data_IF_285727815233
#
_entry.id   IF_285727815233
#
_cell.length_a   1.000
_cell.length_b   1.000
_cell.length_c   1.000
_cell.angle_alpha   90.00
_cell.angle_beta   90.00
_cell.angle_gamma   90.00
#
_symmetry.space_group_name_H-M   'P 1'
#
loop_
_entity.id
_entity.type
_entity.pdbx_description
1 polymer ?
#
# COMPACT_ATOMS: atom_id res chain seq x y z
N UNK A 1 -17.21 12.59 12.17
CA UNK A 1 -16.27 12.80 11.68
C UNK A 1 -15.87 13.61 11.46
N UNK A 2 -14.63 14.82 10.60
CA UNK A 2 -15.04 15.72 10.01
C UNK A 2 -14.92 15.23 8.93
N UNK A 3 -15.09 16.08 7.81
CA UNK A 3 -15.66 15.84 6.53
C UNK A 3 -13.92 15.46 5.93
N UNK A 4 -13.55 14.50 5.16
CA UNK A 4 -12.47 14.10 4.52
C UNK A 4 -12.40 15.46 3.02
N UNK A 5 -11.08 16.43 2.88
CA UNK A 5 -10.84 17.51 2.63
C UNK A 5 -9.77 17.63 1.26
N UNK A 6 -9.84 16.30 1.36
CA UNK A 6 -8.70 16.05 0.38
C UNK A 6 -9.40 15.57 -1.02
N UNK A 7 -9.93 16.19 -2.23
CA UNK A 7 -10.32 15.80 -3.22
C UNK A 7 -10.60 14.36 -3.79
N UNK A 8 -8.89 14.55 -4.21
CA UNK A 8 -8.35 13.10 -5.00
C UNK A 8 -8.57 11.67 -4.33
N UNK A 9 -8.95 11.80 -2.82
CA UNK A 9 -9.25 10.88 -1.94
C UNK A 9 -10.16 10.36 -2.16
N UNK A 10 -11.72 10.62 -2.39
CA UNK A 10 -13.03 10.94 -2.94
C UNK A 10 -12.95 10.57 -4.18
N UNK A 11 -12.41 11.10 -5.24
CA UNK A 11 -12.57 10.96 -6.43
C UNK A 11 -11.82 9.38 -6.70
N UNK A 12 -10.97 8.89 -6.01
CA UNK A 12 -10.39 7.86 -6.55
C UNK A 12 -10.90 6.53 -5.34
N UNK A 13 -11.53 6.83 -4.22
CA UNK A 13 -12.11 5.55 -3.63
C UNK A 13 -12.74 4.63 -3.98
N UNK A 14 -13.83 5.04 -4.85
CA UNK A 14 -14.35 4.37 -5.72
C UNK A 14 -14.56 2.53 -6.48
N UNK A 15 -13.04 4.16 -7.69
CA UNK A 15 -12.24 2.69 -8.20
C UNK A 15 -11.34 2.15 -7.85
N UNK A 16 -10.59 2.64 -6.08
CA UNK A 16 -9.85 1.23 -5.61
C UNK A 16 -10.57 0.20 -5.18
N UNK A 17 -11.79 0.49 -4.43
CA UNK A 17 -12.33 -0.21 -4.26
C UNK A 17 -12.49 -1.54 -5.04
N UNK A 18 -13.09 -1.11 -6.32
CA UNK A 18 -13.85 -1.99 -7.48
C UNK A 18 -12.34 -2.67 -7.83
N UNK A 19 -11.18 -2.05 -8.17
CA UNK A 19 -9.95 -2.52 -8.48
C UNK A 19 -9.64 -4.13 -7.47
N UNK A 20 -9.73 -3.20 -6.20
CA UNK A 20 -9.11 -4.94 -4.89
C UNK A 20 -10.49 -6.17 -5.32
N UNK A 21 -11.70 -5.52 -5.09
CA UNK A 21 -12.83 -6.57 -5.01
C UNK A 21 -12.68 -7.68 -6.46
N UNK A 22 -12.54 -7.09 -7.26
CA UNK A 22 -12.44 -7.81 -8.52
C UNK A 22 -11.34 -8.94 -8.63
N UNK A 23 -9.93 -7.80 -7.98
CA UNK A 23 -9.07 -8.94 -7.52
C UNK A 23 -8.88 -9.72 -6.46
N UNK A 24 -9.50 -10.10 -5.60
CA UNK A 24 -10.30 -10.78 -4.29
C UNK A 24 -11.02 -11.29 -5.07
N UNK A 25 -12.20 -11.32 -5.75
CA UNK A 25 -13.23 -12.50 -6.63
C UNK A 25 -12.07 -13.82 -7.34
N UNK A 26 -11.35 -13.34 -8.22
CA UNK A 26 -10.26 -13.53 -9.04
C UNK A 26 -9.79 -14.93 -8.30
N UNK A 27 -8.85 -14.55 -7.04
CA UNK A 27 -8.67 -14.93 -6.17
C UNK A 27 -9.18 -16.16 -5.62
N UNK A 28 -10.26 -15.84 -4.86
CA UNK A 28 -11.27 -16.90 -4.30
C UNK A 28 -11.68 -18.39 -5.45
N UNK A 29 -11.77 -17.60 -6.89
CA UNK A 29 -12.09 -18.74 -7.68
C UNK A 29 -10.93 -19.71 -8.03
N UNK A 30 -9.78 -18.97 -7.61
CA UNK A 30 -8.53 -19.76 -8.35
C UNK A 30 -7.77 -20.88 -6.82
N UNK A 31 -8.60 -20.30 -5.44
CA UNK A 31 -8.25 -21.17 -4.44
C UNK A 31 -9.04 -20.96 -3.36
N UNK A 32 -9.65 -22.14 -3.16
CA UNK A 32 -10.74 -22.57 -2.56
C UNK A 32 -10.56 -22.13 -0.91
N UNK A 33 -9.02 -21.90 -0.01
CA UNK A 33 -8.76 -22.46 1.09
C UNK A 33 -8.03 -21.11 1.97
N UNK A 34 -7.36 -19.91 1.22
CA UNK A 34 -6.67 -19.27 1.72
C UNK A 34 -7.73 -17.92 2.26
N UNK A 35 -7.66 -17.62 3.68
CA UNK A 35 -8.27 -16.50 4.47
C UNK A 35 -7.48 -15.57 3.78
N UNK A 36 -8.85 -14.22 2.94
CA UNK A 36 -8.20 -13.61 2.74
C UNK A 36 -8.87 -12.44 3.54
N UNK A 37 -7.94 -11.22 3.56
CA UNK A 37 -8.56 -10.21 4.37
C UNK A 37 -9.64 -9.43 3.41
N UNK A 38 -10.82 -9.25 4.07
CA UNK A 38 -11.71 -8.20 3.43
C UNK A 38 -11.62 -7.03 2.97
N UNK A 39 -11.71 -6.63 2.03
CA UNK A 39 -10.94 -5.12 1.17
C UNK A 39 -12.09 -4.05 2.05
N UNK A 40 -10.98 -3.17 2.16
CA UNK A 40 -11.69 -1.56 2.96
C UNK A 40 -12.83 -1.32 2.10
N UNK A 41 -13.89 -0.75 2.43
CA UNK A 41 -15.04 -0.41 1.59
C UNK A 41 -14.32 1.49 1.12
N UNK A 42 -15.67 2.01 0.44
CA UNK A 42 -14.70 3.31 -0.15
C UNK A 42 -14.82 4.17 1.00
N UNK A 43 -15.51 4.25 2.05
CA UNK A 43 -15.63 4.95 2.86
C UNK A 43 -14.16 5.11 4.10
N UNK A 44 -13.74 3.69 4.19
CA UNK A 44 -12.67 3.41 4.37
C UNK A 44 -11.32 3.62 3.76
N UNK A 45 -11.51 3.56 2.68
CA UNK A 45 -10.30 3.94 1.14
C UNK A 45 -10.26 5.59 1.81
N UNK A 46 -11.16 6.40 1.46
CA UNK A 46 -11.39 7.75 1.36
C UNK A 46 -10.79 8.35 2.82
N UNK A 47 -11.21 7.60 3.55
CA UNK A 47 -10.42 7.94 4.95
C UNK A 47 -9.52 8.09 5.29
N UNK A 48 -8.29 6.94 5.12
CA UNK A 48 -7.39 6.19 4.73
C UNK A 48 -6.45 7.46 4.21
N UNK A 49 -7.02 7.68 2.68
CA UNK A 49 -6.31 8.14 2.02
C UNK A 49 -6.34 9.62 2.46
N UNK A 50 -7.47 10.48 2.89
CA UNK A 50 -7.37 11.63 3.11
C UNK A 50 -6.23 11.96 4.26
N UNK A 51 -6.50 11.49 5.50
CA UNK A 51 -5.78 11.27 6.69
C UNK A 51 -4.48 11.00 6.46
N UNK A 52 -3.89 10.02 5.35
CA UNK A 52 -2.80 9.56 4.90
C UNK A 52 -2.11 11.05 4.51
N UNK A 53 -2.73 11.65 3.75
CA UNK A 53 -2.60 12.72 2.86
C UNK A 53 -1.85 14.11 3.69
N UNK A 54 -3.37 14.10 4.78
CA UNK A 54 -2.75 15.59 5.66
C UNK A 54 -1.28 15.19 7.03
N UNK A 55 -1.35 13.96 6.87
CA UNK A 55 -0.28 12.99 7.85
C UNK A 55 1.26 13.78 7.05
N UNK A 56 0.83 13.67 5.69
CA UNK A 56 2.65 13.76 5.00
C UNK A 56 2.58 14.87 4.89
N UNK A 57 1.68 15.81 5.15
CA UNK A 57 1.87 17.74 5.26
C UNK A 57 2.57 17.97 6.58
N UNK A 58 2.53 17.08 6.89
CA UNK A 58 3.06 17.24 8.80
C UNK A 58 4.38 17.40 8.89
N UNK A 59 4.94 18.02 9.68
CA UNK A 59 6.47 17.76 10.82
C UNK A 59 6.60 17.42 12.09
N UNK A 60 7.08 16.23 12.35
CA UNK A 60 7.21 15.36 13.48
C UNK A 60 9.41 15.67 13.74
N UNK A 61 9.55 16.49 14.43
CA UNK A 61 10.89 16.98 14.63
C UNK A 61 11.32 17.61 13.30
N UNK A 62 10.92 18.35 12.47
CA UNK A 62 11.31 18.36 11.45
C UNK A 62 11.48 17.78 10.59
N UNK A 63 11.22 16.46 10.55
CA UNK A 63 11.14 15.48 9.46
C UNK A 63 9.26 15.46 8.65
N UNK A 64 9.65 14.93 7.80
CA UNK A 64 8.62 14.92 7.00
C UNK A 64 7.94 13.15 7.09
N UNK A 65 6.56 12.64 7.58
CA UNK A 65 6.38 11.34 7.75
C UNK A 65 6.59 10.38 6.43
N UNK A 66 7.04 9.88 6.95
CA UNK A 66 7.68 8.55 5.86
C UNK A 66 6.53 7.00 6.76
N UNK A 67 5.32 6.50 6.14
CA UNK A 67 5.00 5.73 7.25
C UNK A 67 4.12 4.64 6.22
N UNK A 68 3.88 3.48 6.57
CA UNK A 68 3.01 2.44 5.45
C UNK A 68 2.33 2.29 6.35
N UNK A 69 0.99 2.10 5.84
CA UNK A 69 -0.35 1.88 6.45
C UNK A 69 -1.06 0.54 5.47
N UNK A 70 -1.28 -0.50 6.20
CA UNK A 70 -2.14 -1.62 5.99
C UNK A 70 -3.46 -2.01 6.79
N UNK A 71 -4.38 -2.27 5.96
CA UNK A 71 -5.44 -2.11 6.09
C UNK A 71 -6.28 -3.98 6.72
N UNK A 72 -5.86 -4.25 7.92
CA UNK A 72 -6.46 -5.54 8.02
C UNK A 72 -6.67 -6.10 9.45
N UNK A 73 -7.01 -6.67 10.25
CA UNK A 73 -7.36 -6.65 11.72
C UNK A 73 -6.16 -8.05 12.34
N UNK A 74 -6.00 -7.02 13.13
CA UNK A 74 -4.50 -7.57 14.22
C UNK A 74 -4.71 -9.09 14.54
N UNK A 75 -5.74 -10.04 14.15
CA UNK A 75 -5.67 -11.26 14.20
C UNK A 75 -4.59 -12.23 13.17
N UNK A 76 -4.88 -11.47 12.16
CA UNK A 76 -4.16 -11.55 10.63
C UNK A 76 -2.95 -11.34 10.62
N UNK A 77 -1.92 -10.61 11.68
CA UNK A 77 -0.43 -10.37 11.48
C UNK A 77 0.50 -11.27 12.12
N UNK A 78 -0.13 -12.49 12.42
CA UNK A 78 0.68 -13.58 13.58
C UNK A 78 1.41 -13.11 14.20
N UNK A 79 1.95 -12.18 14.30
CA UNK A 79 3.07 -11.58 15.23
C UNK A 79 3.01 -9.98 15.55
N UNK A 80 2.11 -9.43 15.21
CA UNK A 80 2.18 -7.75 15.82
C UNK A 80 2.71 -7.32 16.93
N UNK A 81 3.14 -6.01 17.22
CA UNK A 81 2.97 -5.67 17.89
C UNK A 81 2.15 -4.78 18.58
N UNK A 82 0.89 -5.13 19.38
CA UNK A 82 -0.11 -3.71 19.92
C UNK A 82 0.30 -2.86 20.39
N UNK A 83 -0.80 -1.56 19.94
CA UNK A 83 -0.99 -0.59 20.92
C UNK A 83 -2.22 -0.93 22.18
N UNK A 84 -1.47 -0.09 23.15
CA UNK A 84 -2.84 -0.56 24.45
C UNK A 84 -2.68 1.12 24.95
N UNK A 85 -3.80 1.81 24.85
CA UNK A 85 -4.80 1.95 24.16
C UNK A 85 -4.48 1.84 22.49
N UNK A 86 -5.49 1.47 21.61
CA UNK A 86 -5.07 1.54 20.36
C UNK A 86 -5.33 3.11 19.97
N UNK A 87 -4.83 3.41 19.11
CA UNK A 87 -4.81 4.63 18.32
C UNK A 87 -5.53 5.35 17.56
N UNK A 88 -6.71 6.26 17.43
CA UNK A 88 -7.72 6.97 16.77
C UNK A 88 -6.43 6.98 15.35
N UNK A 89 -6.97 6.36 14.15
CA UNK A 89 -6.40 6.81 12.99
C UNK A 89 -6.53 7.95 13.01
N UNK A 90 -5.63 9.53 13.08
CA UNK A 90 -5.73 10.50 12.79
C UNK A 90 -4.44 11.60 12.09
N UNK A 91 -4.07 12.75 11.54
CA UNK A 91 -3.35 12.91 11.06
C UNK A 91 -2.07 13.07 12.11
N UNK A 92 -2.25 13.82 13.34
CA UNK A 92 -1.47 14.37 14.39
C UNK A 92 -0.66 12.62 14.81
N UNK A 93 -1.91 11.27 15.06
CA UNK A 93 -1.54 10.34 15.39
C UNK A 93 -0.44 9.58 14.46
N UNK A 94 -0.40 9.58 13.47
CA UNK A 94 0.37 8.78 12.11
C UNK A 94 1.22 9.75 12.21
N UNK A 95 1.73 11.29 12.22
CA UNK A 95 3.23 11.84 12.15
C UNK A 95 4.19 11.65 13.11
N UNK A 96 3.65 11.57 14.23
CA UNK A 96 4.19 11.34 15.79
C UNK A 96 4.76 9.89 15.87
N UNK A 97 3.80 8.96 14.99
CA UNK A 97 4.52 7.54 14.88
C UNK A 97 5.42 7.07 13.70
N UNK A 98 5.77 8.23 12.51
CA UNK A 98 6.65 7.80 11.67
C UNK A 98 7.97 7.22 12.05
N UNK A 99 8.31 8.37 13.11
CA UNK A 99 9.79 8.31 13.22
C UNK A 99 10.02 6.88 13.67
N UNK A 100 9.50 6.02 14.57
CA UNK A 100 9.48 4.90 14.66
C UNK A 100 9.13 3.79 13.98
N UNK A 101 8.29 3.93 12.84
CA UNK A 101 8.37 3.04 11.72
C UNK A 101 8.54 3.17 10.17
N UNK A 102 9.71 4.37 9.93
CA UNK A 102 9.82 4.63 8.70
C UNK A 102 10.62 3.44 8.30
N UNK A 103 11.10 2.27 8.89
CA UNK A 103 12.00 1.14 8.62
C UNK A 103 11.26 0.27 7.84
N UNK A 104 12.24 0.19 6.59
CA UNK A 104 11.55 -0.98 5.38
C UNK A 104 11.11 -2.20 6.26
N UNK A 105 9.49 -2.61 5.38
CA UNK A 105 8.93 -3.65 5.99
C UNK A 105 8.38 -3.55 7.24
N UNK A 106 8.20 -2.50 8.23
CA UNK A 106 6.96 -2.40 8.97
C UNK A 106 6.34 -1.85 8.53
N UNK A 107 5.10 -1.74 8.87
CA UNK A 107 3.50 -1.03 8.73
C UNK A 107 2.75 -0.82 10.12
N UNK A 108 1.98 -0.12 9.75
CA UNK A 108 1.19 0.41 10.82
C UNK A 108 -0.06 -0.44 10.30
N UNK A 109 -1.14 -0.99 11.27
CA UNK A 109 -1.80 -1.93 10.90
C UNK A 109 -3.03 -1.00 11.09
N UNK A 110 -3.90 -0.78 10.67
CA UNK A 110 -5.04 -0.39 10.28
C UNK A 110 -6.12 -1.22 10.71
N UNK A 111 -7.44 -0.75 11.42
CA UNK A 111 -8.44 -1.82 11.35
C UNK A 111 -9.87 -0.93 11.86
N UNK A 112 -10.97 -0.94 11.03
CA UNK A 112 -12.41 -0.70 11.56
C UNK A 112 -12.82 -1.28 13.25
N UNK A 113 -13.26 -0.65 14.07
CA UNK A 113 -13.84 -0.80 15.08
C UNK A 113 -14.95 0.29 15.66
N UNK A 114 -16.17 -0.39 15.67
CA UNK A 114 -16.93 0.33 16.39
C UNK A 114 -17.75 2.08 15.05
N UNK A 115 -17.02 1.55 13.64
CA UNK A 115 -17.26 2.45 12.56
C UNK A 115 -16.18 3.49 12.77
N UNK A 116 -14.99 3.33 13.65
CA UNK A 116 -14.09 4.25 13.59
C UNK A 116 -12.94 3.38 13.00
N UNK A 117 -11.89 4.15 12.16
CA UNK A 117 -10.73 3.91 11.71
C UNK A 117 -9.45 3.91 13.62
N UNK A 118 -8.61 2.72 13.52
CA UNK A 118 -7.79 2.86 14.14
C UNK A 118 -6.77 2.33 14.18
N UNK A 119 -5.30 3.16 14.31
CA UNK A 119 -3.95 2.29 14.19
C UNK A 119 -4.22 1.38 15.12
N UNK A 120 -3.93 -0.22 15.03
CA UNK A 120 -4.15 -1.52 16.21
C UNK A 120 -2.51 -1.20 16.52
N UNK A 121 -1.40 -1.11 16.03
CA UNK A 121 -0.05 -1.90 15.99
C UNK A 121 1.00 -1.48 14.73
N UNK A 122 1.96 -2.51 14.98
CA UNK A 122 2.54 -2.91 14.13
C UNK A 122 3.01 -3.93 13.27
N UNK A 123 3.51 -4.47 11.86
CA UNK A 123 3.38 -5.27 11.78
C UNK A 123 4.59 -5.76 10.90
N UNK A 124 5.29 -6.80 10.15
CA UNK A 124 5.98 -7.06 9.47
C UNK A 124 5.35 -8.04 8.47
N UNK A 125 4.14 -8.10 8.86
CA UNK A 125 3.42 -9.88 7.86
C UNK A 125 2.43 -8.71 7.47
N UNK A 126 2.01 -8.94 6.11
CA UNK A 126 1.19 -8.37 5.08
C UNK A 126 -0.03 -9.81 4.57
N UNK A 127 -0.51 -9.73 4.76
CA UNK A 127 -1.44 -10.66 3.85
C UNK A 127 -1.69 -10.06 2.43
N UNK A 128 -2.24 -11.65 2.01
CA UNK A 128 -2.19 -11.53 0.37
C UNK A 128 -3.35 -10.51 0.08
N UNK A 129 -3.16 -9.75 -0.95
CA UNK A 129 -4.53 -8.79 -1.45
C UNK A 129 -4.52 -7.56 -0.30
N UNK A 130 -3.93 -7.49 0.84
CA UNK A 130 -4.12 -6.43 1.74
C UNK A 130 -4.16 -4.89 1.15
N UNK A 131 -4.99 -4.34 1.36
CA UNK A 131 -5.08 -2.42 0.85
C UNK A 131 -3.56 -2.35 1.80
N UNK A 132 -2.67 -1.36 1.27
CA UNK A 132 -1.10 -0.99 1.69
C UNK A 132 -1.35 0.94 1.01
N UNK A 133 -1.18 1.33 1.92
CA UNK A 133 -1.08 2.97 1.98
C UNK A 133 0.14 3.50 2.14
N UNK A 134 1.19 3.91 1.13
CA UNK A 134 2.28 4.38 1.53
C UNK A 134 2.27 5.74 1.43
N UNK A 135 3.07 6.85 2.72
CA UNK A 135 3.40 8.02 2.63
C UNK A 135 4.64 7.91 1.87
N UNK A 136 5.39 8.42 0.53
CA UNK A 136 6.43 8.59 0.37
C UNK A 136 7.49 10.00 0.66
N UNK A 137 6.87 10.94 0.12
CA UNK A 137 6.96 12.46 0.70
C UNK A 137 5.84 13.19 0.78
N UNK A 138 6.06 14.65 1.49
CA UNK A 138 4.75 15.55 1.64
C UNK A 138 3.99 15.46 0.17
N UNK A 139 2.43 15.23 0.45
CA UNK A 139 1.57 14.52 -1.41
C UNK A 139 1.68 13.76 -1.82
N UNK A 140 2.85 12.82 -1.54
CA UNK A 140 2.88 11.48 -2.50
C UNK A 140 2.93 10.14 -1.71
N UNK A 141 1.72 10.00 -2.35
CA UNK A 141 0.79 8.81 -1.90
C UNK A 141 1.18 7.65 -2.93
N UNK A 142 1.15 6.32 -1.95
CA UNK A 142 1.15 5.01 -3.34
C UNK A 142 0.24 4.11 -2.45
N UNK A 143 -0.92 4.00 -3.44
CA UNK A 143 -1.54 2.62 -3.24
C UNK A 143 -1.07 1.24 -3.74
N UNK A 144 -1.01 0.43 -3.01
CA UNK A 144 -0.02 -1.38 -3.15
C UNK A 144 -0.75 -2.17 -2.77
N UNK A 145 -0.71 -3.80 -3.24
CA UNK A 145 -1.55 -5.19 -2.81
C UNK A 145 -0.29 -5.58 -2.59
N UNK A 146 -0.07 -6.92 -1.81
CA UNK A 146 0.32 -7.93 -2.15
C UNK A 146 -0.01 -9.47 -2.71
N UNK A 147 0.55 -9.34 -3.98
CA UNK A 147 0.26 -10.15 -5.05
C UNK A 147 0.19 -11.60 -4.72
N UNK A 148 1.10 -12.11 -4.08
CA UNK A 148 1.36 -14.03 -3.64
C UNK A 148 2.11 -13.78 -2.51
N UNK A 149 3.08 -15.07 -2.32
CA UNK A 149 3.32 -15.75 -0.87
C UNK A 149 4.85 -14.91 -0.61
N UNK A 150 5.62 -14.27 -2.01
CA UNK A 150 6.85 -13.87 -1.90
C UNK A 150 6.77 -12.72 -1.08
N UNK A 151 7.46 -12.32 0.59
CA UNK A 151 7.23 -11.26 1.11
C UNK A 151 7.31 -9.77 0.81
N UNK A 152 8.15 -9.84 -0.39
CA UNK A 152 8.58 -8.47 -0.54
C UNK A 152 7.94 -7.81 -2.21
N UNK A 153 7.04 -8.48 -2.96
CA UNK A 153 5.97 -8.23 -3.95
C UNK A 153 4.93 -7.87 -3.46
N UNK A 154 5.14 -6.04 -4.04
CA UNK A 154 3.98 -5.56 -4.29
C UNK A 154 3.10 -4.80 -5.22
N UNK A 155 2.23 -5.24 -5.87
CA UNK A 155 1.51 -4.31 -7.03
C UNK A 155 0.91 -2.85 -6.31
N UNK A 156 1.80 -2.11 -7.29
CA UNK A 156 1.30 -0.36 -7.31
C UNK A 156 -0.05 -0.31 -8.24
N UNK A 157 -1.06 -0.15 -7.42
CA UNK A 157 -2.45 0.60 -8.40
C UNK A 157 -2.45 1.98 -8.61
N UNK A 158 -1.53 2.65 -7.42
CA UNK A 158 -2.52 4.17 -7.58
C UNK A 158 -1.23 5.13 -7.27
N UNK A 159 -0.65 6.17 -7.62
CA UNK A 159 0.18 7.17 -7.07
C UNK A 159 -0.80 8.33 -7.00
N UNK A 160 -0.74 8.99 -6.24
CA UNK A 160 -1.66 10.37 -5.50
C UNK A 160 -0.32 11.57 -5.11
N UNK A 161 -0.12 12.40 -5.96
CA UNK A 161 0.81 13.56 -5.72
C UNK A 161 0.18 14.88 -5.85
N UNK A 162 -0.19 15.48 -4.40
CA UNK A 162 -0.98 16.68 -4.54
C UNK A 162 -2.54 16.11 -5.29
N UNK A 163 -2.65 17.06 -6.35
CA UNK A 163 -3.97 17.17 -6.85
C UNK A 163 -3.61 16.20 -8.13
N UNK A 164 -2.97 15.45 -8.24
CA UNK A 164 -2.29 14.91 -9.47
C UNK A 164 -2.59 13.03 -8.67
N UNK A 165 -3.87 12.27 -9.95
CA UNK A 165 -3.77 11.28 -9.53
C UNK A 165 -3.33 10.09 -11.13
N UNK A 166 -2.65 9.28 -10.78
CA UNK A 166 -1.62 8.07 -11.45
C UNK A 166 -2.19 6.45 -11.46
N UNK A 167 -2.77 6.51 -12.33
CA UNK A 167 -3.63 4.94 -12.17
C UNK A 167 -2.53 4.07 -12.73
N UNK A 168 -1.76 2.84 -12.01
CA UNK A 168 -1.08 2.46 -12.64
C UNK A 168 -1.29 0.93 -13.13
N UNK A 169 -1.31 0.80 -14.31
CA UNK A 169 -1.75 -0.44 -15.03
C UNK A 169 -0.58 -1.57 -14.91
N UNK A 170 -1.21 -2.50 -14.17
CA UNK A 170 -1.21 -3.97 -13.69
C UNK A 170 -0.24 -4.68 -15.33
N UNK A 171 -1.15 -4.31 -16.68
CA UNK A 171 -0.91 -5.26 -17.55
C UNK A 171 0.11 -4.27 -18.22
N UNK A 172 0.52 -2.80 -18.08
CA UNK A 172 1.57 -2.27 -18.36
C UNK A 172 0.97 -1.55 -20.06
N UNK A 173 -0.07 -1.44 -20.51
CA UNK A 173 -0.52 -0.71 -21.48
C UNK A 173 -0.59 1.21 -21.45
N UNK A 174 0.58 1.11 -21.32
CA UNK A 174 0.97 3.11 -21.82
C UNK A 174 1.95 3.24 -22.40
N UNK A 175 1.87 2.96 -23.98
CA UNK A 175 2.30 3.81 -25.07
C UNK A 175 3.04 3.05 -26.38
N UNK A 176 2.94 3.89 -27.41
CA UNK A 176 3.44 3.05 -28.78
C UNK A 176 4.61 3.50 -28.35
N UNK A 177 5.21 4.01 -27.91
CA UNK A 177 7.53 4.28 -28.21
C UNK A 177 7.81 3.89 -26.60
N UNK A 178 7.49 2.04 -26.30
CA UNK A 178 8.71 2.04 -25.27
C UNK A 178 10.19 0.96 -25.52
N UNK A 179 11.23 1.60 -25.81
CA UNK A 179 12.44 0.99 -26.12
C UNK A 179 12.05 -0.41 -26.30
N UNK A 180 12.38 -1.46 -26.55
CA UNK A 180 12.11 -3.41 -26.56
C UNK A 180 13.32 -3.34 -25.54
N UNK A 181 14.22 -2.74 -24.78
CA UNK A 181 15.26 -2.65 -23.71
C UNK A 181 14.75 -2.63 -22.62
N UNK A 182 13.43 -2.50 -22.28
CA UNK A 182 12.32 -1.92 -20.73
C UNK A 182 11.46 -3.43 -20.60
N UNK A 183 11.28 -3.95 -21.28
CA UNK A 183 9.97 -5.41 -21.41
C UNK A 183 10.78 -6.59 -20.64
N UNK A 184 12.31 -6.43 -20.36
CA UNK A 184 12.40 -7.68 -19.55
C UNK A 184 13.30 -7.24 -18.23
N UNK A 185 13.67 -6.27 -17.60
CA UNK A 185 13.83 -5.37 -17.03
C UNK A 185 12.03 -5.14 -15.63
N UNK A 186 11.14 -4.90 -16.29
CA UNK A 186 9.87 -4.73 -15.76
C UNK A 186 9.10 -6.15 -15.66
N UNK A 187 9.95 -7.36 -15.87
CA UNK A 187 9.87 -8.94 -15.38
C UNK A 187 8.00 -8.98 -16.57
N UNK A 188 8.14 -8.33 -17.61
CA UNK A 188 6.96 -8.95 -18.33
C UNK A 188 6.53 -9.98 -19.14
N UNK A 189 7.51 -10.54 -18.83
CA UNK A 189 7.14 -12.15 -19.22
C UNK A 189 8.06 -13.75 -19.06
N UNK A 190 8.46 -13.50 -17.80
CA UNK A 190 9.08 -14.90 -17.24
C UNK A 190 8.29 -15.69 -16.27
N UNK A 191 7.88 -16.59 -16.70
CA UNK A 191 7.23 -18.25 -15.85
C UNK A 191 8.63 -18.09 -14.93
N UNK A 192 8.30 -18.25 -13.70
CA UNK A 192 8.81 -18.77 -12.40
C UNK A 192 10.37 -18.97 -12.31
N UNK A 193 11.27 -19.20 -13.63
CA UNK A 193 12.44 -19.52 -13.86
C UNK A 193 13.62 -18.79 -14.05
N UNK A 194 12.85 -17.49 -14.92
CA UNK A 194 13.88 -16.94 -15.51
C UNK A 194 13.90 -15.41 -15.18
N UNK A 195 12.77 -15.39 -13.84
CA UNK A 195 12.59 -14.17 -13.30
C UNK A 195 13.95 -14.12 -12.45
N UNK A 196 14.19 -14.52 -11.58
CA UNK A 196 15.87 -14.76 -10.93
C UNK A 196 17.02 -14.42 -11.44
N UNK A 197 16.58 -15.04 -13.29
CA UNK A 197 18.06 -14.91 -13.77
C UNK A 197 18.16 -13.08 -13.90
N UNK A 198 16.80 -12.24 -14.18
CA UNK A 198 16.91 -11.25 -14.82
C UNK A 198 17.57 -9.83 -13.39
N UNK A 199 17.06 -10.69 -12.20
CA UNK A 199 17.31 -9.97 -11.09
C UNK A 199 18.55 -9.73 -10.83
N UNK A 200 19.47 -10.89 -10.81
CA UNK A 200 21.08 -10.89 -10.62
C UNK A 200 21.64 -9.84 -11.33
N UNK A 201 21.47 -9.63 -12.89
CA UNK A 201 21.95 -9.15 -13.93
C UNK A 201 21.83 -7.41 -13.84
N UNK A 202 20.56 -7.20 -12.82
CA UNK A 202 20.21 -6.02 -12.37
C UNK A 202 21.07 -5.52 -11.42
N UNK A 203 21.21 -6.32 -10.02
CA UNK A 203 22.16 -5.92 -9.14
C UNK A 203 23.63 -6.70 -9.49
N UNK A 204 23.96 -6.96 -10.36
CA UNK A 204 25.34 -7.13 -11.04
C UNK A 204 25.38 -5.43 -11.82
N UNK A 205 24.52 -5.01 -12.37
CA UNK A 205 25.12 -3.28 -13.32
C UNK A 205 25.12 -2.54 -12.07
N UNK A 206 24.25 -2.44 -11.09
CA UNK A 206 24.14 -1.83 -9.88
C UNK A 206 25.59 -1.75 -8.99
N UNK A 207 26.26 -3.05 -9.03
CA UNK A 207 27.18 -3.29 -8.16
C UNK A 207 28.61 -2.60 -8.79
N UNK A 208 28.40 -2.56 -9.84
CA UNK A 208 29.76 -1.95 -11.22
C UNK A 208 30.12 -0.53 -10.91
N UNK A 209 29.68 0.26 -9.71
CA UNK A 209 30.17 1.60 -9.63
C UNK A 209 30.55 2.07 -8.58
#
# INVERSE_FOLDING_TARGET
>A
MKEPSYPAARAVAGTVREHFARHIAVAREQRHQQQLTPPPDAEAIEAIIDIAFWASLRREEGYSPKISLAFFAPEQAGHPLTFEPRLPLTPAALARLAPAVERPGIHLGVWRYDDELFVWGTTRTIPRLCFVLEVIEPGLLVIKYRRGQDSGKFVNVLVLKGDQIKVVDEQGTSLPDCPALLTPMLGFGATDLSADSVNVLVQLAASMR
#
